data_IF_537331043583
#
_entry.id   IF_537331043583
#
_cell.length_a   1.000
_cell.length_b   1.000
_cell.length_c   1.000
_cell.angle_alpha   90.00
_cell.angle_beta   90.00
_cell.angle_gamma   90.00
#
_symmetry.space_group_name_H-M   'P 1'
#
loop_
_entity.id
_entity.type
_entity.pdbx_description
1 polymer ?
2 non-polymer ?
3 water ?
#
# COMPACT_ATOMS: atom_id res chain seq x y z
N UNK A 1 5.00 8.14 -5.61
CA UNK A 1 3.86 8.44 -6.54
C UNK A 1 4.30 9.40 -7.66
N UNK A 2 4.12 8.96 -8.91
CA UNK A 2 4.49 9.79 -10.05
C UNK A 2 3.24 10.51 -10.59
N UNK A 3 3.39 11.77 -10.97
CA UNK A 3 2.26 12.51 -11.51
C UNK A 3 1.20 12.92 -10.51
N UNK A 4 1.53 12.89 -9.22
CA UNK A 4 0.56 13.29 -8.21
C UNK A 4 0.84 14.70 -7.69
N UNK A 5 0.30 15.01 -6.52
CA UNK A 5 0.48 16.31 -5.87
C UNK A 5 0.54 16.06 -4.37
N UNK A 6 0.92 17.08 -3.60
CA UNK A 6 0.98 16.93 -2.15
C UNK A 6 -0.39 16.66 -1.56
N UNK A 7 -0.47 15.73 -0.63
CA UNK A 7 -1.74 15.44 0.03
C UNK A 7 -1.89 16.53 1.09
N UNK A 8 -3.11 16.80 1.54
CA UNK A 8 -3.31 17.79 2.58
C UNK A 8 -2.94 17.03 3.86
N UNK A 9 -2.56 17.75 4.90
CA UNK A 9 -2.19 17.07 6.14
C UNK A 9 -3.40 16.35 6.68
N UNK A 10 -3.22 15.10 7.10
CA UNK A 10 -4.31 14.31 7.65
C UNK A 10 -5.36 13.84 6.66
N UNK A 11 -5.11 14.05 5.37
CA UNK A 11 -6.07 13.65 4.33
C UNK A 11 -6.22 12.12 4.21
N UNK A 12 -5.17 11.36 4.51
CA UNK A 12 -5.24 9.90 4.41
C UNK A 12 -4.72 9.33 5.73
N UNK A 13 -5.52 9.46 6.80
CA UNK A 13 -5.23 8.99 8.15
C UNK A 13 -4.93 7.50 8.33
N UNK A 14 -5.16 6.70 7.28
CA UNK A 14 -4.88 5.27 7.36
C UNK A 14 -3.51 4.96 6.75
N UNK A 15 -2.96 5.90 6.00
CA UNK A 15 -1.65 5.70 5.37
C UNK A 15 -0.56 5.65 6.40
N UNK A 16 0.21 4.56 6.38
CA UNK A 16 1.30 4.34 7.31
C UNK A 16 2.65 4.31 6.60
N UNK A 17 3.70 4.71 7.31
CA UNK A 17 5.05 4.72 6.75
C UNK A 17 5.89 3.73 7.54
N UNK A 18 6.58 2.85 6.82
CA UNK A 18 7.41 1.85 7.48
C UNK A 18 8.90 2.06 7.26
N UNK A 19 9.61 2.26 8.37
CA UNK A 19 11.04 2.47 8.33
C UNK A 19 11.76 1.21 8.81
N UNK A 20 12.86 0.87 8.16
CA UNK A 20 13.67 -0.28 8.55
C UNK A 20 14.87 0.30 9.30
N UNK A 21 15.30 -0.36 10.37
CA UNK A 21 16.42 0.09 11.18
C UNK A 21 17.60 0.66 10.38
N UNK A 22 17.81 1.98 10.47
CA UNK A 22 18.92 2.59 9.77
C UNK A 22 18.75 2.78 8.27
N UNK A 23 17.52 2.68 7.77
CA UNK A 23 17.29 2.84 6.33
C UNK A 23 16.22 3.85 5.94
N UNK A 24 15.51 4.40 6.93
CA UNK A 24 14.46 5.35 6.63
C UNK A 24 13.25 4.65 6.03
N UNK A 25 12.36 5.42 5.40
CA UNK A 25 11.16 4.89 4.77
C UNK A 25 11.45 3.83 3.71
N UNK A 26 10.84 2.67 3.84
CA UNK A 26 11.03 1.58 2.88
C UNK A 26 9.72 1.18 2.22
N UNK A 27 8.66 1.11 3.02
CA UNK A 27 7.35 0.73 2.51
C UNK A 27 6.20 1.45 3.22
N UNK A 28 5.03 1.41 2.62
CA UNK A 28 3.86 2.01 3.24
C UNK A 28 3.03 0.84 3.74
N UNK A 29 1.93 1.14 4.42
CA UNK A 29 1.02 0.10 4.92
C UNK A 29 -0.31 0.81 5.17
N UNK A 30 -1.31 0.09 5.65
CA UNK A 30 -2.58 0.75 5.94
C UNK A 30 -3.10 0.28 7.28
N UNK A 31 -3.66 1.22 8.04
CA UNK A 31 -4.22 0.94 9.35
C UNK A 31 -5.61 0.34 9.09
N UNK A 32 -5.89 -0.85 9.61
CA UNK A 32 -7.19 -1.48 9.41
C UNK A 32 -7.91 -1.73 10.75
N UNK A 33 -7.19 -1.51 11.84
CA UNK A 33 -7.73 -1.69 13.19
C UNK A 33 -6.71 -1.12 14.17
N UNK A 34 -7.04 -1.15 15.48
CA UNK A 34 -6.08 -0.61 16.46
C UNK A 34 -4.73 -1.35 16.47
N UNK A 35 -4.75 -2.65 16.25
CA UNK A 35 -3.51 -3.43 16.28
C UNK A 35 -2.98 -4.01 14.98
N UNK A 36 -3.68 -3.78 13.87
CA UNK A 36 -3.20 -4.33 12.61
C UNK A 36 -3.09 -3.40 11.41
N UNK A 37 -2.11 -3.71 10.59
CA UNK A 37 -1.84 -2.97 9.36
C UNK A 37 -1.77 -3.99 8.24
N UNK A 38 -2.10 -3.53 7.04
CA UNK A 38 -2.04 -4.37 5.86
C UNK A 38 -0.90 -3.78 5.02
N UNK A 39 -0.11 -4.65 4.41
CA UNK A 39 1.01 -4.21 3.57
C UNK A 39 1.29 -5.27 2.50
N UNK A 40 2.43 -5.16 1.81
CA UNK A 40 2.81 -6.09 0.75
C UNK A 40 3.88 -7.05 1.25
N UNK A 41 3.74 -8.33 0.94
CA UNK A 41 4.71 -9.33 1.40
C UNK A 41 6.14 -9.10 0.86
N UNK A 42 6.26 -8.55 -0.35
CA UNK A 42 7.59 -8.34 -0.92
C UNK A 42 8.47 -7.37 -0.12
N UNK A 43 7.87 -6.59 0.77
CA UNK A 43 8.64 -5.65 1.61
C UNK A 43 9.40 -6.37 2.71
N UNK A 44 8.92 -7.55 3.09
CA UNK A 44 9.52 -8.30 4.21
C UNK A 44 10.33 -9.53 3.85
N UNK A 45 10.96 -9.51 2.68
CA UNK A 45 11.78 -10.64 2.24
C UNK A 45 13.22 -10.36 2.63
N UNK A 46 13.86 -11.28 3.35
CA UNK A 46 15.25 -11.07 3.73
C UNK A 46 16.14 -11.07 2.49
N UNK A 47 17.31 -10.47 2.63
CA UNK A 47 18.32 -10.47 1.57
C UNK A 47 19.61 -10.72 2.39
N UNK A 48 20.74 -10.94 1.73
CA UNK A 48 21.97 -11.24 2.46
C UNK A 48 22.43 -10.21 3.50
N UNK A 49 22.04 -8.96 3.32
CA UNK A 49 22.49 -7.93 4.25
C UNK A 49 21.52 -7.34 5.25
N UNK A 50 20.26 -7.79 5.24
CA UNK A 50 19.25 -7.25 6.17
C UNK A 50 18.03 -8.16 6.26
N UNK A 51 17.59 -8.42 7.49
CA UNK A 51 16.45 -9.29 7.75
C UNK A 51 15.10 -8.58 7.73
N UNK A 52 14.63 -8.22 6.55
CA UNK A 52 13.35 -7.54 6.46
C UNK A 52 12.20 -8.34 7.08
N UNK A 53 12.37 -9.65 7.19
CA UNK A 53 11.32 -10.51 7.73
C UNK A 53 11.17 -10.42 9.25
N UNK A 54 12.17 -9.82 9.90
CA UNK A 54 12.16 -9.69 11.35
C UNK A 54 11.37 -8.46 11.77
N UNK A 55 10.23 -8.67 12.46
CA UNK A 55 9.37 -7.57 12.93
C UNK A 55 10.09 -6.51 13.76
N UNK A 56 11.12 -6.92 14.49
CA UNK A 56 11.87 -6.00 15.35
C UNK A 56 12.74 -5.01 14.58
N UNK A 57 13.00 -5.30 13.31
CA UNK A 57 13.83 -4.42 12.49
C UNK A 57 13.03 -3.23 11.92
N UNK A 58 11.73 -3.18 12.20
CA UNK A 58 10.84 -2.13 11.68
C UNK A 58 10.20 -1.15 12.66
N UNK A 59 9.83 0.02 12.14
CA UNK A 59 9.14 1.05 12.92
C UNK A 59 7.98 1.57 12.07
N UNK A 60 6.78 1.64 12.65
CA UNK A 60 5.62 2.12 11.91
C UNK A 60 5.25 3.53 12.36
N UNK A 61 5.17 4.46 11.42
CA UNK A 61 4.79 5.83 11.76
C UNK A 61 3.37 6.09 11.25
N UNK A 62 2.45 6.28 12.18
CA UNK A 62 1.06 6.56 11.85
C UNK A 62 0.80 8.05 12.04
N UNK A 63 0.02 8.64 11.15
CA UNK A 63 -0.28 10.05 11.25
C UNK A 63 0.79 10.95 10.64
N UNK A 64 1.80 10.33 10.03
CA UNK A 64 2.89 11.08 9.43
C UNK A 64 2.45 11.82 8.16
N UNK A 65 3.07 12.98 7.90
CA UNK A 65 2.78 13.77 6.71
C UNK A 65 4.07 14.05 5.95
N UNK A 66 5.10 14.47 6.68
CA UNK A 66 6.40 14.81 6.10
C UNK A 66 7.49 13.94 6.73
N UNK A 67 8.26 13.25 5.90
CA UNK A 67 9.32 12.37 6.39
C UNK A 67 10.35 13.12 7.26
N UNK A 68 10.55 14.41 6.96
CA UNK A 68 11.50 15.22 7.72
C UNK A 68 10.91 15.78 9.01
N UNK A 69 9.68 15.39 9.33
CA UNK A 69 8.98 15.84 10.54
C UNK A 69 8.25 14.67 11.19
N UNK A 70 9.02 13.66 11.59
CA UNK A 70 8.47 12.46 12.19
C UNK A 70 8.10 12.55 13.66
N UNK A 71 8.28 13.73 14.24
CA UNK A 71 7.94 13.94 15.64
C UNK A 71 6.80 14.93 15.80
N UNK A 72 6.38 15.52 14.68
CA UNK A 72 5.31 16.50 14.68
C UNK A 72 4.13 16.03 15.53
N UNK A 73 3.29 16.97 16.00
CA UNK A 73 2.13 16.62 16.83
C UNK A 73 1.18 15.72 16.05
N UNK A 74 0.69 14.67 16.70
CA UNK A 74 -0.23 13.77 16.05
C UNK A 74 0.41 12.51 15.48
N UNK A 75 1.71 12.60 15.18
CA UNK A 75 2.42 11.46 14.63
C UNK A 75 2.66 10.45 15.73
N UNK A 76 2.31 9.19 15.45
CA UNK A 76 2.52 8.14 16.42
C UNK A 76 3.60 7.21 15.86
N UNK A 77 4.44 6.69 16.75
CA UNK A 77 5.49 5.77 16.36
C UNK A 77 5.21 4.46 17.06
N UNK A 78 5.28 3.37 16.32
CA UNK A 78 5.02 2.05 16.89
C UNK A 78 5.97 1.01 16.34
N UNK A 79 6.22 0.00 17.13
CA UNK A 79 7.07 -1.08 16.68
C UNK A 79 6.18 -2.26 16.31
N UNK A 80 6.73 -3.20 15.55
CA UNK A 80 5.98 -4.36 15.12
C UNK A 80 6.27 -5.59 15.99
N UNK A 81 5.19 -6.27 16.33
CA UNK A 81 5.24 -7.46 17.15
C UNK A 81 5.30 -8.70 16.25
N UNK A 82 4.73 -8.58 15.05
CA UNK A 82 4.72 -9.70 14.12
C UNK A 82 4.46 -9.26 12.68
N UNK A 83 4.92 -10.10 11.75
CA UNK A 83 4.76 -9.89 10.31
C UNK A 83 4.27 -11.20 9.71
N UNK A 84 3.02 -11.21 9.23
CA UNK A 84 2.44 -12.40 8.63
C UNK A 84 2.31 -12.28 7.11
N UNK A 85 3.25 -12.86 6.36
CA UNK A 85 3.20 -12.82 4.91
C UNK A 85 2.22 -13.88 4.43
N UNK A 86 1.48 -13.60 3.37
CA UNK A 86 0.55 -14.62 2.92
C UNK A 86 1.35 -15.86 2.59
N UNK A 87 0.90 -17.02 3.12
CA UNK A 87 1.63 -18.26 2.86
C UNK A 87 1.84 -18.57 1.38
N UNK A 88 0.95 -18.06 0.53
CA UNK A 88 1.09 -18.32 -0.89
C UNK A 88 1.94 -17.28 -1.65
N UNK A 89 2.49 -16.29 -0.94
CA UNK A 89 3.31 -15.29 -1.63
C UNK A 89 4.45 -15.94 -2.39
N UNK A 90 4.72 -15.42 -3.58
CA UNK A 90 5.77 -15.92 -4.45
C UNK A 90 6.67 -14.76 -4.91
N UNK A 91 7.94 -14.80 -4.52
CA UNK A 91 8.91 -13.78 -4.85
C UNK A 91 9.17 -13.59 -6.35
N UNK A 92 8.94 -14.63 -7.15
CA UNK A 92 9.18 -14.58 -8.58
C UNK A 92 7.97 -14.09 -9.37
N UNK A 93 6.80 -14.64 -9.07
CA UNK A 93 5.60 -14.25 -9.79
C UNK A 93 4.90 -13.09 -9.09
N UNK A 94 5.15 -12.97 -7.78
CA UNK A 94 4.55 -11.93 -6.96
C UNK A 94 3.09 -12.20 -6.64
N UNK A 95 2.65 -13.42 -6.91
CA UNK A 95 1.27 -13.77 -6.62
C UNK A 95 1.12 -13.69 -5.08
N UNK A 96 -0.08 -13.35 -4.63
CA UNK A 96 -0.35 -13.26 -3.19
C UNK A 96 0.56 -12.29 -2.45
N UNK A 97 0.81 -11.14 -3.05
CA UNK A 97 1.67 -10.12 -2.46
C UNK A 97 0.90 -9.31 -1.43
N UNK A 98 0.73 -9.87 -0.24
CA UNK A 98 0.03 -9.16 0.82
C UNK A 98 0.56 -9.62 2.18
N UNK A 99 0.54 -8.72 3.15
CA UNK A 99 1.04 -9.05 4.48
C UNK A 99 0.30 -8.29 5.57
N UNK A 100 0.26 -8.90 6.76
CA UNK A 100 -0.40 -8.33 7.92
C UNK A 100 0.66 -8.04 8.98
N UNK A 101 0.70 -6.80 9.45
CA UNK A 101 1.67 -6.42 10.45
C UNK A 101 0.95 -6.10 11.76
N UNK A 102 1.34 -6.78 12.84
CA UNK A 102 0.74 -6.53 14.14
C UNK A 102 1.57 -5.52 14.90
N UNK A 103 0.94 -4.44 15.35
CA UNK A 103 1.63 -3.43 16.12
C UNK A 103 1.97 -3.93 17.53
N UNK A 104 3.10 -3.51 18.05
CA UNK A 104 3.54 -3.90 19.39
C UNK A 104 2.56 -3.35 20.42
N UNK A 105 2.07 -2.14 20.18
CA UNK A 105 1.15 -1.47 21.08
C UNK A 105 0.02 -0.85 20.25
N UNK A 106 -1.21 -0.83 20.78
CA UNK A 106 -2.37 -0.27 20.08
C UNK A 106 -2.20 1.14 19.53
N UNK A 107 -2.72 1.38 18.33
CA UNK A 107 -2.65 2.71 17.74
C UNK A 107 -3.74 3.52 18.43
N UNK A 108 -3.58 4.84 18.48
CA UNK A 108 -4.58 5.67 19.12
C UNK A 108 -5.34 6.44 18.06
N UNK A 109 -6.64 6.19 17.98
CA UNK A 109 -7.45 6.89 16.99
C UNK A 109 -7.56 8.38 17.29
N UNK A 110 -7.38 9.18 16.24
CA UNK A 110 -7.43 10.63 16.30
C UNK A 110 -7.78 11.08 14.91
N UNK A 111 -7.85 12.39 14.69
CA UNK A 111 -8.20 12.91 13.37
C UNK A 111 -7.11 12.65 12.32
N UNK A 112 -5.92 12.29 12.78
CA UNK A 112 -4.79 12.05 11.87
C UNK A 112 -4.47 10.58 11.75
N UNK A 113 -5.07 9.77 12.62
CA UNK A 113 -4.84 8.33 12.62
C UNK A 113 -6.19 7.63 12.67
N UNK A 114 -6.59 7.07 11.53
CA UNK A 114 -7.88 6.39 11.44
C UNK A 114 -7.76 5.20 10.46
N UNK A 115 -8.42 4.08 10.77
CA UNK A 115 -8.35 2.90 9.90
C UNK A 115 -9.16 3.07 8.61
N UNK A 116 -8.71 2.38 7.57
CA UNK A 116 -9.43 2.41 6.31
C UNK A 116 -10.45 1.27 6.41
N UNK A 117 -11.54 1.37 5.68
CA UNK A 117 -12.55 0.31 5.74
C UNK A 117 -12.13 -0.84 4.82
N UNK A 118 -12.42 -2.07 5.24
CA UNK A 118 -12.12 -3.24 4.44
C UNK A 118 -13.38 -3.68 3.69
N UNK A 119 -13.21 -4.02 2.41
CA UNK A 119 -14.31 -4.46 1.54
C UNK A 119 -14.63 -5.95 1.73
N UNK A 120 -15.93 -6.28 1.73
CA UNK A 120 -16.38 -7.67 1.87
C UNK A 120 -15.85 -8.51 0.70
N UNK A 121 -15.78 -9.82 0.92
CA UNK A 121 -15.26 -10.75 -0.07
C UNK A 121 -15.93 -10.70 -1.45
N UNK A 122 -17.22 -10.41 -1.50
CA UNK A 122 -17.91 -10.40 -2.77
C UNK A 122 -17.90 -9.04 -3.47
N UNK A 123 -17.32 -8.03 -2.83
CA UNK A 123 -17.30 -6.72 -3.45
C UNK A 123 -16.35 -6.65 -4.63
N UNK A 124 -16.77 -5.94 -5.66
CA UNK A 124 -15.99 -5.77 -6.86
C UNK A 124 -15.83 -4.28 -7.20
N UNK A 125 -14.58 -3.85 -7.29
CA UNK A 125 -14.26 -2.47 -7.65
C UNK A 125 -14.30 -2.55 -9.17
N UNK A 126 -15.28 -1.89 -9.79
CA UNK A 126 -15.45 -1.89 -11.24
C UNK A 126 -14.38 -1.22 -12.09
N UNK A 127 -14.18 -1.80 -13.27
CA UNK A 127 -13.22 -1.26 -14.22
C UNK A 127 -13.64 0.17 -14.48
N UNK A 128 -12.68 1.09 -14.60
CA UNK A 128 -13.05 2.47 -14.86
C UNK A 128 -13.25 3.34 -13.63
N UNK A 129 -13.46 2.74 -12.46
CA UNK A 129 -13.66 3.55 -11.25
C UNK A 129 -12.41 4.33 -10.82
N UNK A 130 -12.61 5.57 -10.40
CA UNK A 130 -11.51 6.41 -9.95
C UNK A 130 -11.08 5.94 -8.57
N UNK A 131 -9.78 5.72 -8.40
CA UNK A 131 -9.20 5.27 -7.15
C UNK A 131 -8.04 6.21 -6.80
N UNK A 132 -7.68 6.26 -5.52
CA UNK A 132 -6.57 7.11 -5.13
C UNK A 132 -5.41 6.27 -4.61
N UNK A 133 -4.20 6.57 -5.09
CA UNK A 133 -3.00 5.87 -4.62
C UNK A 133 -2.18 6.94 -3.87
N UNK A 134 -1.58 6.56 -2.74
CA UNK A 134 -0.82 7.51 -1.94
C UNK A 134 0.51 6.95 -1.46
N UNK A 135 1.48 7.84 -1.22
CA UNK A 135 2.76 7.36 -0.74
C UNK A 135 3.91 8.34 -0.78
N UNK A 136 5.03 7.94 -0.17
CA UNK A 136 6.24 8.76 -0.11
C UNK A 136 7.27 8.22 -1.12
N UNK A 137 6.81 7.38 -2.04
CA UNK A 137 7.71 6.81 -3.04
C UNK A 137 8.25 7.82 -4.03
N UNK A 138 9.09 7.35 -4.95
CA UNK A 138 9.67 8.21 -5.97
C UNK A 138 8.59 8.97 -6.72
N UNK A 139 8.92 10.20 -7.09
CA UNK A 139 7.98 11.02 -7.82
C UNK A 139 8.30 10.96 -9.31
N UNK A 140 9.33 10.20 -9.65
CA UNK A 140 9.76 10.01 -11.03
C UNK A 140 10.45 8.64 -11.13
N UNK A 141 10.31 7.95 -12.26
CA UNK A 141 10.99 6.66 -12.40
C UNK A 141 12.46 7.08 -12.52
N UNK A 142 13.29 6.56 -11.62
CA UNK A 142 14.69 6.94 -11.64
C UNK A 142 14.88 8.26 -10.92
N UNK A 143 13.91 8.61 -10.06
CA UNK A 143 13.99 9.85 -9.31
C UNK A 143 14.26 9.60 -7.83
N UNK A 144 13.70 10.46 -6.98
CA UNK A 144 13.88 10.32 -5.54
C UNK A 144 12.55 10.35 -4.79
N UNK A 145 12.54 9.81 -3.57
CA UNK A 145 11.34 9.77 -2.77
C UNK A 145 10.79 11.16 -2.50
N UNK A 146 9.62 11.21 -1.86
CA UNK A 146 8.98 12.49 -1.53
C UNK A 146 8.97 12.69 -0.03
N UNK A 147 9.20 13.93 0.41
CA UNK A 147 9.18 14.23 1.84
C UNK A 147 7.73 14.28 2.28
N UNK A 148 6.92 15.00 1.50
CA UNK A 148 5.50 15.18 1.76
C UNK A 148 4.66 14.08 1.08
N UNK A 149 3.74 13.49 1.83
CA UNK A 149 2.88 12.44 1.28
C UNK A 149 2.25 12.88 -0.05
N UNK A 150 2.28 11.98 -1.02
CA UNK A 150 1.75 12.23 -2.34
C UNK A 150 0.47 11.44 -2.61
N UNK A 151 -0.40 12.00 -3.44
CA UNK A 151 -1.65 11.35 -3.81
C UNK A 151 -1.81 11.50 -5.32
N UNK A 152 -2.32 10.44 -5.94
CA UNK A 152 -2.55 10.47 -7.36
C UNK A 152 -3.85 9.78 -7.66
N UNK A 153 -4.57 10.25 -8.67
CA UNK A 153 -5.82 9.62 -9.01
C UNK A 153 -5.62 8.73 -10.22
N UNK A 154 -6.05 7.50 -10.09
CA UNK A 154 -5.92 6.53 -11.17
C UNK A 154 -7.24 5.75 -11.37
N UNK A 155 -7.29 4.89 -12.37
CA UNK A 155 -8.51 4.15 -12.62
C UNK A 155 -8.31 2.66 -12.74
N UNK A 156 -9.31 1.92 -12.27
CA UNK A 156 -9.27 0.48 -12.34
C UNK A 156 -9.31 0.09 -13.81
N UNK A 157 -8.41 -0.80 -14.19
CA UNK A 157 -8.35 -1.26 -15.56
C UNK A 157 -8.94 -2.66 -15.70
N UNK A 158 -9.61 -2.88 -16.83
CA UNK A 158 -10.22 -4.14 -17.19
C UNK A 158 -9.17 -5.27 -17.04
N UNK A 159 -9.54 -6.36 -16.39
CA UNK A 159 -8.62 -7.47 -16.15
C UNK A 159 -8.02 -8.03 -17.43
N UNK A 160 -8.85 -8.20 -18.46
CA UNK A 160 -8.40 -8.73 -19.73
C UNK A 160 -7.32 -7.85 -20.33
N UNK A 161 -7.57 -6.53 -20.32
CA UNK A 161 -6.60 -5.56 -20.84
C UNK A 161 -5.30 -5.68 -20.04
N UNK A 162 -5.44 -5.79 -18.71
CA UNK A 162 -4.29 -5.93 -17.83
C UNK A 162 -3.43 -7.15 -18.24
N UNK A 163 -4.06 -8.32 -18.30
CA UNK A 163 -3.36 -9.56 -18.68
C UNK A 163 -2.64 -9.38 -20.01
N UNK A 164 -3.32 -8.75 -20.96
CA UNK A 164 -2.76 -8.53 -22.29
C UNK A 164 -1.63 -7.51 -22.29
N UNK A 165 -1.66 -6.56 -21.38
CA UNK A 165 -0.58 -5.58 -21.35
C UNK A 165 0.69 -6.21 -20.78
N UNK A 166 0.51 -7.09 -19.81
CA UNK A 166 1.63 -7.75 -19.14
C UNK A 166 1.48 -9.28 -19.24
N UNK A 167 1.59 -9.81 -20.47
CA UNK A 167 1.48 -11.24 -20.75
C UNK A 167 2.28 -12.17 -19.83
N UNK A 168 1.64 -13.27 -19.42
CA UNK A 168 2.25 -14.27 -18.55
C UNK A 168 2.66 -13.72 -17.18
N UNK A 169 2.06 -12.60 -16.78
CA UNK A 169 2.44 -12.00 -15.50
C UNK A 169 1.29 -11.64 -14.58
N UNK A 170 0.08 -11.54 -15.11
CA UNK A 170 -1.04 -11.15 -14.26
C UNK A 170 -1.92 -12.31 -13.76
N UNK A 171 -1.99 -12.48 -12.44
CA UNK A 171 -2.82 -13.53 -11.85
C UNK A 171 -4.15 -12.90 -11.39
N UNK A 172 -5.15 -13.72 -11.05
CA UNK A 172 -6.44 -13.21 -10.60
C UNK A 172 -6.33 -12.44 -9.26
N UNK A 173 -5.19 -12.57 -8.58
CA UNK A 173 -4.99 -11.84 -7.33
C UNK A 173 -4.50 -10.43 -7.61
N UNK A 174 -4.16 -10.16 -8.86
CA UNK A 174 -3.65 -8.85 -9.25
C UNK A 174 -4.68 -8.02 -10.02
N UNK A 175 -4.52 -6.71 -9.97
CA UNK A 175 -5.41 -5.79 -10.65
C UNK A 175 -4.60 -4.59 -11.16
N UNK A 176 -4.79 -4.26 -12.43
CA UNK A 176 -4.09 -3.10 -12.97
C UNK A 176 -4.91 -1.85 -12.61
N UNK A 177 -4.24 -0.80 -12.17
CA UNK A 177 -4.91 0.46 -11.83
C UNK A 177 -3.97 1.57 -12.27
N UNK A 178 -4.50 2.50 -13.07
CA UNK A 178 -3.69 3.60 -13.57
C UNK A 178 -4.21 4.06 -14.92
N UNK A 179 -3.30 4.30 -15.86
CA UNK A 179 -3.68 4.74 -17.21
C UNK A 179 -2.78 4.06 -18.22
N UNK A 180 -3.35 3.68 -19.36
CA UNK A 180 -2.53 3.05 -20.38
C UNK A 180 -1.48 4.06 -20.84
N UNK A 181 -1.84 5.35 -20.84
CA UNK A 181 -0.91 6.41 -21.26
C UNK A 181 0.13 6.76 -20.19
N UNK A 182 -0.03 6.18 -19.00
CA UNK A 182 0.91 6.46 -17.91
C UNK A 182 0.56 7.76 -17.21
N UNK A 183 1.55 8.60 -16.96
CA UNK A 183 1.27 9.87 -16.31
C UNK A 183 1.17 9.80 -14.80
N UNK A 184 0.22 9.01 -14.30
CA UNK A 184 0.07 8.84 -12.85
C UNK A 184 0.22 7.37 -12.51
N UNK A 185 1.10 7.08 -11.56
CA UNK A 185 1.36 5.71 -11.14
C UNK A 185 2.08 5.74 -9.79
N UNK A 186 2.01 4.64 -9.05
CA UNK A 186 2.72 4.56 -7.79
C UNK A 186 4.14 4.22 -8.24
N UNK A 187 5.08 4.13 -7.32
CA UNK A 187 6.45 3.84 -7.74
C UNK A 187 7.21 3.32 -6.53
N UNK A 188 8.53 3.21 -6.67
CA UNK A 188 9.36 2.72 -5.59
C UNK A 188 9.15 3.48 -4.28
N UNK A 189 8.93 2.74 -3.20
CA UNK A 189 8.71 3.37 -1.92
C UNK A 189 7.22 3.42 -1.60
N UNK A 190 6.37 3.27 -2.62
CA UNK A 190 4.94 3.28 -2.42
C UNK A 190 4.49 1.85 -2.07
N UNK A 191 5.33 0.87 -2.42
CA UNK A 191 5.07 -0.54 -2.14
C UNK A 191 4.42 -0.77 -0.78
N UNK A 192 3.36 -1.59 -0.75
CA UNK A 192 2.68 -1.91 0.50
C UNK A 192 1.60 -0.94 0.93
N UNK A 193 1.54 0.20 0.24
CA UNK A 193 0.53 1.22 0.53
C UNK A 193 -0.85 0.81 0.05
N UNK A 194 -1.88 1.51 0.51
CA UNK A 194 -3.24 1.15 0.07
C UNK A 194 -3.83 1.97 -1.06
N UNK A 195 -4.78 1.38 -1.77
CA UNK A 195 -5.49 2.11 -2.81
C UNK A 195 -6.74 2.51 -2.05
N UNK A 196 -7.08 3.79 -2.12
CA UNK A 196 -8.26 4.29 -1.43
C UNK A 196 -9.39 4.53 -2.44
N UNK A 197 -10.53 3.89 -2.22
CA UNK A 197 -11.68 4.05 -3.09
C UNK A 197 -12.85 4.69 -2.34
N UNK A 198 -13.30 5.86 -2.82
CA UNK A 198 -14.43 6.55 -2.21
C UNK A 198 -15.66 5.72 -2.58
N UNK A 199 -16.41 5.27 -1.59
CA UNK A 199 -17.60 4.47 -1.88
C UNK A 199 -18.91 5.24 -1.78
N UNK A 200 -20.03 4.52 -1.92
CA UNK A 200 -21.38 5.10 -1.93
C UNK A 200 -21.73 6.21 -0.93
N UNK A 201 -21.19 6.16 0.29
CA UNK A 201 -21.52 7.20 1.27
C UNK A 201 -20.35 8.13 1.59
N UNK A 202 -19.32 8.14 0.75
CA UNK A 202 -18.18 9.00 0.99
C UNK A 202 -17.08 8.32 1.76
N UNK A 203 -17.42 7.21 2.44
CA UNK A 203 -16.42 6.48 3.21
C UNK A 203 -15.45 5.78 2.27
N UNK A 204 -14.19 5.70 2.71
CA UNK A 204 -13.14 5.11 1.90
C UNK A 204 -12.76 3.68 2.26
N UNK A 205 -12.70 2.84 1.23
CA UNK A 205 -12.37 1.42 1.36
C UNK A 205 -11.07 1.08 0.63
N UNK A 206 -10.31 0.12 1.16
CA UNK A 206 -9.07 -0.28 0.51
C UNK A 206 -9.38 -1.16 -0.70
N UNK A 207 -9.02 -0.67 -1.87
CA UNK A 207 -9.24 -1.39 -3.13
C UNK A 207 -8.03 -2.19 -3.55
N UNK A 208 -6.93 -2.05 -2.81
CA UNK A 208 -5.74 -2.79 -3.16
C UNK A 208 -4.47 -2.43 -2.40
N UNK A 209 -3.40 -3.15 -2.72
CA UNK A 209 -2.09 -2.95 -2.11
C UNK A 209 -1.07 -2.70 -3.23
N UNK A 210 -0.31 -1.61 -3.13
CA UNK A 210 0.71 -1.29 -4.13
C UNK A 210 1.66 -2.49 -4.15
N UNK A 211 1.77 -3.16 -5.31
CA UNK A 211 2.60 -4.35 -5.40
C UNK A 211 3.81 -4.22 -6.31
N UNK A 212 3.58 -4.03 -7.61
CA UNK A 212 4.71 -3.89 -8.52
C UNK A 212 4.30 -3.18 -9.79
N UNK A 213 5.28 -2.94 -10.64
CA UNK A 213 5.06 -2.29 -11.90
C UNK A 213 6.35 -2.35 -12.71
N UNK A 214 6.23 -2.39 -14.04
CA UNK A 214 7.42 -2.41 -14.88
C UNK A 214 7.80 -0.95 -15.03
N UNK A 215 8.78 -0.51 -14.24
CA UNK A 215 9.18 0.89 -14.26
C UNK A 215 8.11 1.63 -13.49
N UNK A 216 7.81 2.86 -13.88
CA UNK A 216 6.78 3.66 -13.22
C UNK A 216 6.18 4.65 -14.20
N UNK A 217 4.86 4.70 -14.26
CA UNK A 217 4.16 5.63 -15.13
C UNK A 217 4.49 5.44 -16.60
N UNK A 218 5.08 4.31 -16.97
CA UNK A 218 5.41 4.06 -18.35
C UNK A 218 4.16 3.73 -19.16
N UNK A 219 4.17 4.12 -20.43
CA UNK A 219 3.06 3.85 -21.33
C UNK A 219 2.81 2.34 -21.37
N UNK A 220 1.55 1.93 -21.28
CA UNK A 220 1.15 0.53 -21.30
C UNK A 220 1.74 -0.35 -20.21
N UNK A 221 2.14 0.27 -19.11
CA UNK A 221 2.71 -0.48 -17.99
C UNK A 221 2.15 0.12 -16.71
N UNK A 222 0.83 -0.04 -16.49
CA UNK A 222 0.17 0.48 -15.29
C UNK A 222 0.62 -0.26 -14.05
N UNK A 223 0.46 0.35 -12.90
CA UNK A 223 0.84 -0.29 -11.67
C UNK A 223 -0.05 -1.50 -11.41
N UNK A 224 0.53 -2.56 -10.88
CA UNK A 224 -0.21 -3.78 -10.58
C UNK A 224 -0.40 -3.80 -9.06
N UNK A 225 -1.62 -4.10 -8.64
CA UNK A 225 -1.99 -4.11 -7.23
C UNK A 225 -2.62 -5.41 -6.78
N UNK A 226 -2.43 -5.75 -5.50
CA UNK A 226 -3.01 -6.95 -4.94
C UNK A 226 -4.44 -6.59 -4.50
N UNK A 227 -5.42 -7.37 -4.95
CA UNK A 227 -6.83 -7.12 -4.58
C UNK A 227 -7.08 -7.40 -3.10
N UNK A 228 -8.07 -6.71 -2.53
CA UNK A 228 -8.41 -6.88 -1.13
C UNK A 228 -9.60 -7.81 -0.85
N UNK A 229 -10.70 -7.67 -1.61
CA UNK A 229 -11.85 -8.54 -1.37
C UNK A 229 -11.49 -10.00 -1.17
N UNK A 230 -10.63 -10.52 -2.06
CA UNK A 230 -10.20 -11.92 -2.04
C UNK A 230 -9.55 -12.34 -0.73
N UNK A 231 -9.11 -11.37 0.05
CA UNK A 231 -8.44 -11.67 1.30
C UNK A 231 -9.23 -11.29 2.54
N UNK A 232 -10.49 -10.89 2.37
CA UNK A 232 -11.26 -10.51 3.53
C UNK A 232 -11.26 -11.62 4.59
N UNK A 233 -11.57 -12.84 4.18
CA UNK A 233 -11.60 -13.99 5.08
C UNK A 233 -10.22 -14.28 5.68
N UNK A 234 -9.18 -14.17 4.86
CA UNK A 234 -7.84 -14.40 5.36
C UNK A 234 -7.50 -13.40 6.46
N UNK A 235 -7.87 -12.13 6.25
CA UNK A 235 -7.61 -11.08 7.22
C UNK A 235 -8.33 -11.35 8.54
N UNK A 236 -9.59 -11.77 8.45
CA UNK A 236 -10.40 -12.06 9.62
C UNK A 236 -9.85 -13.22 10.44
N UNK A 237 -9.51 -14.32 9.78
CA UNK A 237 -8.97 -15.51 10.44
C UNK A 237 -7.63 -15.30 11.16
N UNK A 238 -6.84 -14.35 10.67
CA UNK A 238 -5.52 -14.08 11.24
C UNK A 238 -5.48 -12.93 12.22
N UNK A 239 -6.34 -11.94 12.04
CA UNK A 239 -6.33 -10.76 12.91
C UNK A 239 -7.57 -10.55 13.78
N UNK A 240 -8.66 -11.22 13.44
CA UNK A 240 -9.88 -11.06 14.20
C UNK A 240 -10.64 -9.82 13.73
N UNK A 241 -10.07 -9.08 12.79
CA UNK A 241 -10.69 -7.87 12.25
C UNK A 241 -11.70 -8.16 11.12
X LIG B 1 13.75 -6.68 -8.99
X LIG B 1 15.28 -6.54 -8.86
X LIG B 1 13.09 -5.38 -9.46
X LIG B 1 11.95 -5.45 -10.28
X LIG B 1 11.28 -4.27 -10.76
X LIG B 1 10.04 -4.45 -11.65
X LIG B 1 9.08 -5.58 -11.17
X LIG B 1 10.51 -4.74 -13.11
X LIG B 1 11.78 -2.97 -10.40
X LIG B 1 10.93 -1.44 -11.00
X LIG B 1 9.51 -1.41 -10.16
X LIG B 1 9.57 -1.48 -8.70
X LIG B 1 8.98 -0.20 -8.05
X LIG B 1 7.44 -0.21 -7.92
X LIG B 1 6.64 0.34 -8.98
X LIG B 1 5.23 0.33 -8.89
X LIG B 1 4.44 0.88 -9.94
X LIG B 1 3.09 0.98 -9.80
X LIG B 1 5.00 1.34 -11.07
X LIG B 1 4.62 -0.24 -7.74
X LIG B 1 5.40 -0.78 -6.68
X LIG B 1 6.81 -0.76 -6.76
X LIG B 1 8.91 -2.76 -8.25
X LIG B 1 9.36 -3.49 -7.01
X LIG B 1 10.46 -2.92 -6.27
X LIG B 1 11.43 -4.04 -5.78
X LIG B 1 10.74 -5.33 -5.75
X LIG B 1 11.14 -6.28 -4.69
X LIG B 1 12.27 -5.94 -3.76
X LIG B 1 11.65 -5.53 -2.39
X LIG B 1 12.74 -5.26 -1.33
X LIG B 1 13.64 -6.51 -1.26
X LIG B 1 13.73 -7.25 -0.12
X LIG B 1 13.20 -6.80 1.03
X LIG B 1 14.34 -8.46 -0.12
X LIG B 1 14.35 -6.93 -2.54
X LIG B 1 13.26 -7.17 -3.61
X LIG B 1 10.55 -7.35 -4.60
X LIG B 1 9.68 -5.82 -6.63
X LIG B 1 8.63 -4.71 -6.73
X LIG B 1 7.97 -3.20 -8.92
X LIG B 1 10.59 -1.60 -12.40
X LIG B 1 11.70 -0.27 -10.64
X LIG B 1 12.96 -2.89 -9.55
X LIG B 1 13.58 -1.55 -9.10
X LIG B 1 14.89 -1.25 -9.89
X LIG B 1 13.90 -1.54 -7.58
X LIG B 1 13.59 -4.10 -9.10
X LIG B 1 13.18 -7.13 -7.63
#
# INVERSE_FOLDING_TARGET
VVGGTDADEGEWPWQVSLHALGQGHICGASLISPNWLVSAAHCYIDDRGFRYSDPTQWTAFLGLHDQSQRSAPGVQERRLKRIISHPFFNDFTFDYDIALLELEKPAEYSSMVRPICLPDASHVFPAGKAIWVTGWGHTQYGGTGALILQKGEIRVINQTTCENLLPQQITPRMMCVGFLSGGVDSCQGDSGGPLSSVEADGRIFQAGVVSWGDGCAQRNKPGVYTRLPLFRDWIKENTGV
672 C2 C4 C3 C9 C8 C13 C15 C14 C7 S16 N19 C20 C23 C24 C29 C28 C30 N32 N31 C27 C26 C25 C21 N33 C38 C37 N36 C39 C41 C46 C45 N44 C47 N49 N48 C43 C42 O40 C35 C34 O22 O18 O17 C6 C10 C12 C11 C5 C1
#
